data_IF_207240977247
#
_entry.id   IF_207240977247
#
_cell.length_a   1.000
_cell.length_b   1.000
_cell.length_c   1.000
_cell.angle_alpha   90.00
_cell.angle_beta   90.00
_cell.angle_gamma   90.00
#
_symmetry.space_group_name_H-M   'P 1'
#
loop_
_entity.id
_entity.type
_entity.pdbx_description
1 polymer ?
#
# COMPACT_ATOMS: atom_id res chain seq x y z
N UNK A 1 17.94 -20.38 -16.56
CA UNK A 1 17.56 -18.89 -16.77
C UNK A 1 17.89 -18.14 -15.72
N UNK A 2 18.44 -16.96 -16.39
CA UNK A 2 18.65 -15.78 -15.42
C UNK A 2 17.55 -15.45 -14.47
N UNK A 3 17.81 -15.35 -13.52
CA UNK A 3 17.53 -14.61 -12.02
C UNK A 3 17.52 -13.14 -12.03
N UNK A 4 16.72 -12.16 -11.50
CA UNK A 4 16.58 -10.88 -12.32
C UNK A 4 16.61 -10.51 -10.21
N UNK A 5 17.34 -9.34 -10.56
CA UNK A 5 17.17 -9.09 -9.01
C UNK A 5 15.52 -8.62 -8.64
N UNK A 6 15.03 -8.18 -7.39
CA UNK A 6 14.22 -7.77 -6.77
C UNK A 6 13.83 -6.28 -7.23
N UNK A 7 12.81 -5.60 -7.40
CA UNK A 7 12.63 -4.45 -7.41
C UNK A 7 13.09 -3.73 -5.85
N UNK A 8 13.09 -3.76 -4.48
CA UNK A 8 13.64 -3.18 -3.62
C UNK A 8 14.04 -4.81 -2.53
N UNK A 9 15.73 -4.82 -2.35
CA UNK A 9 15.75 -5.82 -1.70
C UNK A 9 15.43 -6.41 -0.45
N UNK A 10 14.21 -5.72 -0.02
CA UNK A 10 13.68 -6.04 1.00
C UNK A 10 11.86 -6.98 0.92
N UNK A 11 11.98 -6.88 -0.21
CA UNK A 11 11.04 -7.43 -1.08
C UNK A 11 11.18 -8.90 -1.96
N UNK A 12 11.10 -10.15 -1.40
CA UNK A 12 11.55 -11.16 -1.55
C UNK A 12 10.17 -11.89 -2.57
N UNK A 13 8.99 -11.50 -2.60
CA UNK A 13 8.00 -11.61 -2.93
C UNK A 13 7.20 -11.28 -4.25
N UNK A 14 6.23 -10.96 -5.08
CA UNK A 14 5.35 -10.92 -5.78
C UNK A 14 5.09 -9.80 -5.04
N UNK A 15 4.67 -8.01 -5.62
CA UNK A 15 3.93 -7.34 -5.07
C UNK A 15 2.90 -7.47 -5.27
N UNK A 16 1.70 -7.55 -4.38
CA UNK A 16 0.14 -6.95 -4.39
C UNK A 16 -0.40 -5.65 -3.43
N UNK A 17 -1.16 -4.97 -4.10
CA UNK A 17 -1.42 -3.60 -3.36
C UNK A 17 -2.33 -3.23 -4.65
N UNK A 18 -2.55 -2.17 -3.90
CA UNK A 18 -3.67 -0.83 -4.56
C UNK A 18 -2.91 0.85 -4.91
N UNK A 19 -3.58 1.38 -5.49
CA UNK A 19 -3.27 2.69 -4.96
C UNK A 19 -3.66 3.15 -3.48
N UNK A 20 -3.70 3.42 -2.26
CA UNK A 20 -3.87 3.91 -1.50
C UNK A 20 -4.29 5.64 -1.07
N UNK A 21 -5.36 6.09 -0.71
CA UNK A 21 -5.57 7.37 -0.27
C UNK A 21 -6.03 7.73 1.36
N UNK A 22 -5.14 7.58 1.51
CA UNK A 22 -5.38 7.85 3.24
C UNK A 22 -5.79 8.86 3.31
N UNK A 23 -5.39 10.19 2.81
CA UNK A 23 -5.61 11.44 2.71
C UNK A 23 -6.99 12.02 2.88
N UNK A 24 -8.08 11.02 1.83
CA UNK A 24 -9.08 11.33 1.79
C UNK A 24 -10.22 11.07 3.02
N UNK A 25 -9.74 10.21 3.87
CA UNK A 25 -10.23 9.89 5.30
C UNK A 25 -9.43 10.41 6.51
N UNK A 26 -9.24 11.57 6.47
CA UNK A 26 -8.79 12.49 7.71
C UNK A 26 -9.61 12.51 8.51
N UNK A 27 -10.99 12.94 8.05
CA UNK A 27 -12.16 13.17 9.45
C UNK A 27 -12.51 11.62 10.19
N UNK A 28 -12.10 10.96 9.92
CA UNK A 28 -12.87 9.42 10.00
C UNK A 28 -11.11 8.49 10.34
N UNK A 29 -10.81 8.78 11.33
CA UNK A 29 -9.62 8.38 11.78
C UNK A 29 -9.33 6.38 12.12
N UNK A 30 -10.51 5.96 12.39
CA UNK A 30 -10.39 4.37 12.79
C UNK A 30 -10.53 3.69 11.42
N UNK A 31 -11.61 4.87 10.19
CA UNK A 31 -10.63 3.83 8.96
C UNK A 31 -9.46 3.59 8.60
N UNK A 32 -8.46 4.49 8.85
CA UNK A 32 -6.76 3.82 8.91
C UNK A 32 -6.43 2.54 9.30
N UNK A 33 -7.10 2.22 10.65
CA UNK A 33 -6.72 1.10 11.34
C UNK A 33 -7.50 0.24 10.30
N UNK A 34 -8.82 0.07 9.91
CA UNK A 34 -9.61 -0.61 9.37
C UNK A 34 -8.91 -1.04 8.64
N UNK A 35 -8.44 -0.05 7.12
CA UNK A 35 -7.72 -0.56 5.90
C UNK A 35 -6.45 -1.23 6.13
N UNK A 36 -5.69 -1.12 7.08
CA UNK A 36 -4.65 -1.69 7.60
C UNK A 36 -4.55 -3.29 7.57
N UNK A 37 -5.73 -3.55 8.93
CA UNK A 37 -6.50 -4.81 8.93
C UNK A 37 -6.59 -5.46 7.73
N UNK A 38 -7.66 -4.91 7.29
CA UNK A 38 -7.87 -5.57 6.13
C UNK A 38 -7.02 -5.76 4.80
N UNK A 39 -5.95 -4.96 4.67
CA UNK A 39 -5.19 -5.10 3.85
C UNK A 39 -3.96 -6.46 4.00
N UNK A 40 -4.01 -6.73 5.64
CA UNK A 40 -3.18 -7.85 5.86
C UNK A 40 -4.05 -8.85 5.74
N UNK A 41 -5.21 -9.09 5.85
CA UNK A 41 -6.52 -9.92 5.55
C UNK A 41 -6.20 -10.36 3.95
N UNK A 42 -6.35 -9.71 3.33
CA UNK A 42 -5.99 -9.60 2.13
C UNK A 42 -4.49 -9.68 1.05
N UNK A 43 -3.58 -10.07 2.22
CA UNK A 43 -2.26 -9.89 1.65
C UNK A 43 -1.50 -9.33 0.78
N UNK A 44 -2.04 -7.62 1.14
CA UNK A 44 -1.42 -6.77 0.19
C UNK A 44 0.12 -6.66 0.96
N UNK A 45 0.86 -6.34 0.06
CA UNK A 45 2.39 -5.92 0.55
C UNK A 45 2.97 -4.37 0.58
N UNK A 46 2.30 -3.75 -0.73
CA UNK A 46 2.64 -2.30 -0.90
C UNK A 46 1.30 -1.43 -1.06
N UNK A 47 1.87 -0.40 -1.43
CA UNK A 47 0.66 1.20 -1.57
C UNK A 47 1.00 1.95 -2.41
N UNK A 48 0.60 2.45 -3.35
CA UNK A 48 1.29 3.53 -3.82
C UNK A 48 0.51 4.73 -3.03
N UNK A 49 0.87 5.80 -2.77
CA UNK A 49 0.35 7.06 -1.57
C UNK A 49 0.73 8.10 -2.58
N UNK A 50 0.04 9.31 -2.35
CA UNK A 50 0.18 10.71 -2.78
C UNK A 50 0.21 10.71 -4.21
N UNK A 51 -0.62 10.02 -5.08
CA UNK A 51 -0.78 10.05 -6.51
C UNK A 51 -1.26 11.33 -7.11
N UNK A 52 -2.68 11.45 -5.70
CA UNK A 52 -3.62 13.43 -6.43
C UNK A 52 -3.47 13.87 -4.99
N UNK A 53 -2.38 13.89 -4.08
CA UNK A 53 -2.39 14.39 -3.03
C UNK A 53 -1.96 15.95 -2.73
N UNK A 54 -2.02 16.55 -4.40
CA UNK A 54 -1.31 18.16 -4.30
C UNK A 54 -2.30 19.04 -3.20
N UNK A 55 -3.30 18.60 -4.19
CA UNK A 55 -4.49 20.40 -3.39
C UNK A 55 -4.77 20.06 -1.88
N UNK A 56 -3.86 19.34 -0.80
CA UNK A 56 -4.58 19.46 0.34
C UNK A 56 -3.52 19.96 1.26
#
# INVERSE_FOLDING_TARGET
MNKFAPLHPKVNTLLHGADYNPEQWENDPDIIDKDIAMMQQAKCNVMSVGIFSWAK
#
